data_IF_292835081732
#
_entry.id   IF_292835081732
#
_cell.length_a   1.000
_cell.length_b   1.000
_cell.length_c   1.000
_cell.angle_alpha   90.00
_cell.angle_beta   90.00
_cell.angle_gamma   90.00
#
_symmetry.space_group_name_H-M   'P 1'
#
loop_
_entity.id
_entity.type
_entity.pdbx_description
1 polymer ?
#
# COMPACT_ATOMS: atom_id res chain seq x y z
N UNK A 1 11.97 8.49 4.80
CA UNK A 1 11.26 7.29 4.42
C UNK A 1 11.78 6.34 5.08
N UNK A 2 12.42 6.76 6.13
CA UNK A 2 14.06 6.30 6.79
C UNK A 2 13.51 5.43 8.00
N UNK A 3 12.64 4.86 8.59
CA UNK A 3 12.11 4.03 9.38
C UNK A 3 12.53 2.68 8.78
N UNK A 4 11.58 2.43 7.69
CA UNK A 4 11.35 0.97 6.91
C UNK A 4 13.20 0.87 6.32
N UNK A 5 13.67 1.59 5.63
CA UNK A 5 15.25 1.72 5.18
C UNK A 5 16.26 0.74 6.64
N UNK A 6 16.27 1.41 7.67
CA UNK A 6 16.61 1.07 8.96
C UNK A 6 15.99 -0.45 9.74
N UNK A 7 14.69 -1.04 9.04
CA UNK A 7 14.27 -2.03 9.65
C UNK A 7 14.53 -3.13 8.81
N UNK A 8 14.67 -2.98 7.43
CA UNK A 8 14.23 -4.28 6.16
C UNK A 8 15.36 -3.98 5.23
N UNK A 9 15.63 -5.30 5.06
CA UNK A 9 16.86 -5.55 3.57
C UNK A 9 16.44 -4.81 2.78
N UNK A 10 17.34 -4.32 1.56
CA UNK A 10 17.75 -2.76 1.21
C UNK A 10 16.29 -3.51 -0.19
N UNK A 11 16.39 -4.66 -0.71
CA UNK A 11 15.56 -5.12 -1.90
C UNK A 11 14.03 -5.06 -1.16
N UNK A 12 13.74 -4.86 -0.38
CA UNK A 12 12.27 -5.49 0.15
C UNK A 12 11.83 -4.01 0.36
N UNK A 13 12.24 -2.82 0.62
CA UNK A 13 11.85 -1.33 0.99
C UNK A 13 10.56 -1.18 -0.30
N UNK A 14 9.47 -0.30 -0.28
CA UNK A 14 8.61 0.04 -1.24
C UNK A 14 9.26 1.07 -2.23
N UNK A 15 9.32 0.83 -3.46
CA UNK A 15 9.59 1.62 -4.37
C UNK A 15 8.89 2.96 -4.53
N UNK A 16 7.56 2.77 -4.39
CA UNK A 16 6.64 3.87 -4.12
C UNK A 16 5.93 3.88 -3.05
N UNK A 17 5.27 4.77 -2.67
CA UNK A 17 4.29 4.82 -1.52
C UNK A 17 2.91 6.01 -2.19
N UNK A 18 1.87 5.21 -1.91
CA UNK A 18 0.62 6.26 -2.69
C UNK A 18 0.27 6.46 -1.75
N UNK A 19 -0.37 7.91 -1.10
CA UNK A 19 -1.25 7.74 -0.23
C UNK A 19 -2.86 8.50 -0.76
N UNK A 20 -3.54 7.78 0.03
CA UNK A 20 -5.09 8.34 -0.24
C UNK A 20 -6.18 8.11 0.40
N UNK A 21 -6.92 9.06 0.85
CA UNK A 21 -7.81 9.48 1.70
C UNK A 21 -8.42 8.32 2.13
N UNK A 22 -9.00 7.63 1.54
CA UNK A 22 -9.71 6.50 1.67
C UNK A 22 -9.14 4.90 1.18
N UNK A 23 -9.61 3.91 1.83
CA UNK A 23 -9.55 2.46 1.27
C UNK A 23 -10.69 1.86 0.68
N UNK A 24 -10.59 0.90 -0.33
CA UNK A 24 -12.07 0.43 -0.36
C UNK A 24 -11.87 -0.79 0.16
N UNK A 25 -13.25 -0.58 0.52
CA UNK A 25 -13.54 -1.75 1.66
C UNK A 25 -15.05 -2.38 1.56
N UNK A 26 -15.46 -3.55 1.66
CA UNK A 26 -16.10 -4.36 1.62
C UNK A 26 -17.18 -3.52 2.68
N UNK A 27 -18.48 -4.02 2.63
CA UNK A 27 -19.58 -3.86 3.84
C UNK A 27 -19.06 -4.24 5.35
N UNK A 28 -18.50 -5.17 5.15
CA UNK A 28 -17.87 -6.11 6.46
C UNK A 28 -16.74 -5.15 6.93
N UNK A 29 -15.79 -3.84 6.10
CA UNK A 29 -15.00 -3.64 6.48
C UNK A 29 -13.35 -4.10 5.65
N UNK A 30 -13.71 -5.40 4.91
CA UNK A 30 -12.54 -6.05 4.18
C UNK A 30 -11.73 -5.13 2.79
N UNK A 31 -10.21 -4.70 2.81
CA UNK A 31 -9.61 -4.16 1.80
C UNK A 31 -10.07 -4.75 0.80
N UNK A 32 -10.64 -4.54 -0.59
CA UNK A 32 -11.18 -4.76 -1.59
C UNK A 32 -9.54 -4.88 -2.90
N UNK A 33 -8.49 -5.44 -2.62
CA UNK A 33 -7.40 -4.78 -3.11
C UNK A 33 -7.21 -5.13 -4.19
N UNK A 34 -7.91 -6.07 -5.08
CA UNK A 34 -8.40 -5.71 -6.71
C UNK A 34 -8.53 -4.74 -7.04
N UNK A 35 -9.07 -3.79 -6.71
CA UNK A 35 -9.67 -2.05 -6.65
C UNK A 35 -8.57 -1.40 -6.85
N UNK A 36 -7.68 -1.36 -6.12
CA UNK A 36 -6.09 -0.93 -5.59
C UNK A 36 -5.31 -1.02 -7.02
N UNK A 37 -5.64 -1.97 -7.24
CA UNK A 37 -4.35 -2.94 -8.31
C UNK A 37 -5.13 -1.94 -9.80
N UNK A 38 -6.24 -1.69 -9.97
CA UNK A 38 -7.10 -0.94 -11.05
C UNK A 38 -6.46 0.38 -11.05
N UNK A 39 -6.62 1.35 -9.94
CA UNK A 39 -6.43 3.14 -9.38
C UNK A 39 -4.48 3.15 -9.99
N UNK A 40 -3.44 2.01 -9.87
CA UNK A 40 -2.36 1.93 -9.98
C UNK A 40 -1.43 1.57 -11.07
N UNK A 41 -2.31 1.43 -12.42
CA UNK A 41 -2.19 1.29 -13.75
C UNK A 41 -2.20 2.68 -14.47
#
# INVERSE_FOLDING_TARGET
>A
QDHVKATIAPHKYPRSIKFADTLPKTETGKIQRFRLKRQGA
#
